data_IF_857271859918
#
_entry.id   IF_857271859918
#
_cell.length_a   1.000
_cell.length_b   1.000
_cell.length_c   1.000
_cell.angle_alpha   90.00
_cell.angle_beta   90.00
_cell.angle_gamma   90.00
#
_symmetry.space_group_name_H-M   'P 1'
#
loop_
_entity.id
_entity.type
_entity.pdbx_description
1 polymer ?
#
# COMPACT_ATOMS: atom_id res chain seq x y z
N UNK A 1 -3.02 -18.67 -23.08
CA UNK A 1 -4.20 -17.82 -22.71
C UNK A 1 -4.18 -18.41 -20.84
N UNK A 2 -3.21 -18.39 -19.94
CA UNK A 2 -3.44 -19.26 -19.01
C UNK A 2 -2.26 -18.50 -17.96
N UNK A 3 -1.94 -17.26 -17.86
CA UNK A 3 -0.51 -17.02 -16.64
C UNK A 3 -0.83 -15.78 -15.49
N UNK A 4 -2.09 -15.79 -16.10
CA UNK A 4 -2.83 -14.46 -14.99
C UNK A 4 -3.45 -15.06 -13.65
N UNK A 5 -3.89 -16.21 -13.70
CA UNK A 5 -4.42 -16.87 -12.88
C UNK A 5 -3.52 -17.17 -11.49
N UNK A 6 -2.35 -17.51 -11.91
CA UNK A 6 -1.03 -18.09 -11.04
C UNK A 6 -1.01 -16.83 -9.68
N UNK A 7 -0.51 -15.77 -9.95
CA UNK A 7 -0.34 -15.02 -9.13
C UNK A 7 -1.85 -15.17 -8.30
N UNK A 8 -2.74 -15.04 -8.98
CA UNK A 8 -3.64 -14.86 -7.90
C UNK A 8 -3.76 -16.15 -6.39
N UNK A 9 -3.38 -17.39 -7.08
CA UNK A 9 -3.28 -18.53 -6.36
C UNK A 9 -2.01 -18.28 -5.07
N UNK A 10 -1.60 -17.93 -5.72
CA UNK A 10 0.22 -17.45 -4.67
C UNK A 10 -0.24 -16.36 -3.48
N UNK A 11 -1.07 -15.80 -3.71
CA UNK A 11 -1.87 -14.85 -2.71
C UNK A 11 -2.83 -14.97 -1.89
N UNK A 12 -3.23 -16.56 -2.05
CA UNK A 12 -4.09 -17.41 -0.87
C UNK A 12 -3.49 -17.67 -0.20
N UNK A 13 -2.39 -18.32 -0.06
CA UNK A 13 -1.12 -19.11 0.54
C UNK A 13 -0.59 -18.24 1.47
N UNK A 14 -1.08 -16.94 1.54
CA UNK A 14 -0.30 -15.98 2.64
C UNK A 14 -1.23 -15.75 3.49
N UNK A 15 -2.54 -16.05 3.41
CA UNK A 15 -3.60 -15.68 4.30
C UNK A 15 -4.54 -16.60 5.28
N UNK A 16 -3.66 -18.09 4.74
CA UNK A 16 -4.54 -19.28 5.83
C UNK A 16 -4.09 -19.55 6.94
N UNK A 17 -3.06 -19.07 7.29
CA UNK A 17 -2.54 -19.53 8.76
C UNK A 17 -2.73 -18.78 9.69
N UNK A 18 -3.54 -17.42 9.79
CA UNK A 18 -3.61 -16.70 10.80
C UNK A 18 -4.83 -16.68 11.62
N UNK A 19 -5.56 -18.09 12.28
CA UNK A 19 -6.57 -18.10 13.22
C UNK A 19 -6.12 -19.16 14.13
N UNK A 20 -5.10 -18.59 14.71
CA UNK A 20 -5.13 -19.20 16.52
C UNK A 20 -4.51 -18.52 17.55
N UNK A 21 -4.98 -18.28 18.38
CA UNK A 21 -3.93 -17.37 19.61
C UNK A 21 -3.31 -16.19 19.41
N UNK A 22 -3.85 -15.43 19.98
CA UNK A 22 -2.98 -14.63 21.52
C UNK A 22 -1.85 -14.02 21.51
N UNK A 23 -1.33 -12.82 21.42
CA UNK A 23 -0.09 -12.33 22.29
C UNK A 23 1.32 -12.64 22.12
N UNK A 24 2.34 -12.07 21.20
CA UNK A 24 3.53 -12.04 21.45
C UNK A 24 3.83 -10.41 20.03
N UNK A 25 4.39 -9.56 20.85
CA UNK A 25 4.77 -8.64 20.35
C UNK A 25 5.41 -8.54 19.49
N UNK A 26 5.10 -7.24 18.45
CA UNK A 26 5.79 -6.88 17.41
C UNK A 26 7.35 -7.69 16.62
N UNK A 27 6.94 -8.42 15.20
CA UNK A 27 7.46 -8.27 14.29
C UNK A 27 7.31 -9.18 13.34
N UNK A 28 5.93 -9.71 12.74
CA UNK A 28 5.72 -10.22 11.65
C UNK A 28 5.45 -9.34 10.37
N UNK A 29 5.80 -7.76 10.80
CA UNK A 29 5.08 -7.04 9.83
C UNK A 29 6.33 -6.96 8.67
N UNK A 30 8.11 -7.33 9.36
CA UNK A 30 8.85 -6.51 8.34
C UNK A 30 9.31 -7.33 7.68
N UNK A 31 8.98 -9.03 8.31
CA UNK A 31 9.32 -10.17 7.10
C UNK A 31 8.29 -9.90 6.12
N UNK A 32 7.41 -9.52 5.93
CA UNK A 32 5.94 -9.60 5.04
C UNK A 32 6.77 -8.30 3.86
N UNK A 33 7.08 -7.29 4.07
CA UNK A 33 7.75 -6.05 3.68
C UNK A 33 8.79 -6.41 2.88
N UNK A 34 10.25 -7.49 3.74
CA UNK A 34 11.16 -7.53 2.69
C UNK A 34 10.46 -8.98 1.50
N UNK A 35 9.79 -9.54 1.92
CA UNK A 35 9.03 -10.51 1.10
C UNK A 35 8.29 -9.64 -0.04
N UNK A 36 7.87 -8.75 0.31
CA UNK A 36 6.95 -7.72 -0.77
C UNK A 36 8.24 -6.82 -1.79
N UNK A 37 9.26 -6.42 -0.98
CA UNK A 37 10.59 -6.05 -2.31
C UNK A 37 11.07 -7.26 -2.50
N UNK A 38 10.90 -8.60 -2.46
CA UNK A 38 11.48 -9.31 -2.40
C UNK A 38 10.82 -10.12 -3.65
N UNK A 39 9.61 -10.68 -3.75
CA UNK A 39 8.63 -10.84 -4.45
C UNK A 39 8.24 -9.93 -5.45
N UNK A 40 8.56 -8.42 -5.72
CA UNK A 40 9.03 -7.65 -6.72
C UNK A 40 10.18 -7.77 -7.80
N UNK A 41 11.02 -8.30 -6.54
CA UNK A 41 12.44 -8.12 -7.82
C UNK A 41 12.55 -9.35 -8.00
N UNK A 42 11.26 -10.62 -7.89
CA UNK A 42 11.01 -11.63 -8.56
C UNK A 42 10.30 -11.39 -9.36
N UNK A 43 9.29 -10.18 -9.54
CA UNK A 43 7.87 -9.75 -10.24
C UNK A 43 8.93 -9.14 -11.32
N UNK A 44 10.01 -8.26 -11.31
CA UNK A 44 10.95 -8.10 -11.99
C UNK A 44 11.54 -9.17 -13.60
N UNK A 45 11.59 -9.81 -13.09
CA UNK A 45 12.15 -11.42 -14.25
C UNK A 45 11.32 -11.35 -14.94
N UNK A 46 9.67 -11.00 -14.34
CA UNK A 46 8.99 -11.50 -15.76
C UNK A 46 8.59 -10.19 -15.96
N UNK A 47 8.73 -8.71 -15.92
CA UNK A 47 8.35 -7.38 -16.20
C UNK A 47 9.56 -6.84 -17.60
N UNK A 48 10.73 -7.90 -17.41
CA UNK A 48 11.66 -7.31 -18.51
C UNK A 48 10.84 -7.93 -19.95
N UNK A 49 9.88 -7.67 -20.37
CA UNK A 49 9.35 -7.72 -21.91
C UNK A 49 10.59 -6.52 -22.49
N UNK A 50 10.98 -6.88 -23.83
CA UNK A 50 11.37 -5.56 -24.16
C UNK A 50 10.42 -5.09 -25.70
N UNK A 51 9.01 -5.95 -25.76
CA UNK A 51 8.10 -5.97 -26.89
C UNK A 51 7.14 -5.38 -26.36
N UNK A 52 6.44 -4.48 -26.38
CA UNK A 52 5.27 -3.63 -26.52
C UNK A 52 4.48 -3.62 -26.03
N UNK A 53 4.00 -3.56 -24.48
CA UNK A 53 2.58 -3.40 -24.74
C UNK A 53 1.62 -2.39 -24.91
N UNK A 54 1.05 -2.65 -26.29
CA UNK A 54 0.48 -1.74 -26.75
C UNK A 54 -0.75 -1.51 -25.55
N UNK A 55 -0.56 -1.04 -24.39
CA UNK A 55 -2.28 -0.36 -23.47
C UNK A 55 -2.69 0.80 -24.53
N UNK A 56 -3.56 0.58 -24.82
CA UNK A 56 -4.22 1.69 -25.74
C UNK A 56 -4.88 2.77 -24.34
N UNK A 57 -3.49 3.69 -23.96
CA UNK A 57 -3.15 4.34 -23.04
C UNK A 57 -4.15 5.89 -23.66
N UNK A 58 -5.18 5.93 -23.02
CA UNK A 58 -5.67 7.63 -23.05
C UNK A 58 -4.90 7.99 -21.96
N UNK A 59 -4.00 8.41 -22.46
CA UNK A 59 -2.49 9.53 -21.55
C UNK A 59 -3.18 10.58 -21.64
N UNK A 60 -3.91 10.89 -20.24
CA UNK A 60 -4.36 11.87 -19.58
C UNK A 60 -3.29 13.24 -20.18
N UNK A 61 -3.53 14.30 -20.35
CA UNK A 61 -2.59 14.96 -20.48
C UNK A 61 -2.23 15.47 -19.60
N UNK A 62 -1.27 15.49 -18.22
CA UNK A 62 -0.96 15.36 -16.91
C UNK A 62 -0.24 16.68 -16.62
N UNK A 63 0.01 17.73 -18.02
CA UNK A 63 0.76 18.84 -17.93
C UNK A 63 -0.49 19.66 -17.70
N UNK A 64 -0.75 19.59 -18.31
CA UNK A 64 -2.33 20.71 -18.28
C UNK A 64 -2.85 20.74 -16.64
N UNK A 65 -3.45 22.14 -16.21
CA UNK A 65 -3.27 22.46 -14.92
C UNK A 65 -4.99 21.98 -14.86
N UNK A 66 -5.80 21.81 -15.91
CA UNK A 66 -7.18 21.14 -15.22
C UNK A 66 -7.41 19.37 -15.20
N UNK A 67 -6.14 18.58 -15.69
CA UNK A 67 -6.22 17.43 -15.43
C UNK A 67 -6.69 16.59 -14.01
N UNK A 68 -7.57 16.77 -13.83
CA UNK A 68 -8.18 15.96 -12.90
C UNK A 68 -7.09 14.21 -12.59
N UNK A 69 -6.50 13.84 -13.29
CA UNK A 69 -5.48 12.60 -13.01
C UNK A 69 -3.91 13.43 -12.79
N UNK A 70 -3.50 14.45 -12.68
CA UNK A 70 -2.57 15.47 -12.24
C UNK A 70 -2.76 15.64 -10.93
N UNK A 71 -3.73 16.33 -10.39
CA UNK A 71 -4.64 16.51 -9.13
C UNK A 71 -4.63 15.29 -8.56
N UNK A 72 -5.15 14.08 -8.78
CA UNK A 72 -5.00 12.74 -7.94
C UNK A 72 -3.71 12.52 -7.45
N UNK A 73 -2.52 12.32 -8.97
CA UNK A 73 -1.19 12.21 -8.42
C UNK A 73 -0.69 12.75 -7.82
N UNK A 74 -0.74 14.76 -7.71
CA UNK A 74 -0.55 15.42 -6.63
C UNK A 74 -0.57 14.99 -5.11
N UNK A 75 -2.45 14.31 -4.89
CA UNK A 75 -2.62 14.61 -3.92
C UNK A 75 -2.12 12.93 -3.70
N UNK A 76 -1.69 11.83 -4.18
CA UNK A 76 -1.21 10.39 -4.05
C UNK A 76 0.39 10.65 -3.45
N UNK A 77 1.34 11.48 -4.32
CA UNK A 77 2.51 11.50 -4.29
C UNK A 77 2.91 12.56 -2.89
N UNK A 78 1.91 12.51 -1.91
CA UNK A 78 2.45 13.18 -1.01
C UNK A 78 3.31 12.57 -0.13
N UNK A 79 4.36 13.28 0.54
CA UNK A 79 5.18 12.14 1.74
C UNK A 79 5.00 11.28 2.21
N UNK A 80 3.63 11.60 3.03
CA UNK A 80 3.24 10.71 4.59
C UNK A 80 1.91 9.44 3.53
N UNK A 81 1.47 10.39 2.43
CA UNK A 81 0.17 9.07 2.09
C UNK A 81 0.92 7.98 1.64
N UNK A 82 2.31 8.18 1.00
CA UNK A 82 2.76 6.90 0.19
C UNK A 82 3.50 5.81 1.60
N UNK A 83 4.06 6.53 2.58
CA UNK A 83 3.80 5.73 3.65
C UNK A 83 3.35 4.99 4.67
N UNK A 84 1.98 5.77 4.47
CA UNK A 84 0.74 5.23 5.27
C UNK A 84 0.33 4.37 3.87
N UNK A 85 -0.22 4.17 3.10
CA UNK A 85 -0.07 3.12 2.34
C UNK A 85 0.76 1.81 1.63
N UNK A 86 2.07 1.85 2.50
CA UNK A 86 2.79 1.09 2.62
C UNK A 86 2.92 0.25 3.66
N UNK A 87 2.73 1.03 4.92
CA UNK A 87 2.28 0.64 6.16
C UNK A 87 1.30 0.10 6.33
N UNK A 88 -0.17 0.12 5.92
CA UNK A 88 -1.37 -0.27 5.84
C UNK A 88 -1.67 -1.33 4.84
N UNK A 89 -0.49 -1.86 4.10
CA UNK A 89 -0.19 -3.03 3.50
C UNK A 89 0.06 -4.11 3.84
N UNK A 90 0.39 -4.05 5.19
CA UNK A 90 0.75 -5.19 6.12
C UNK A 90 -0.56 -5.32 7.11
N UNK A 91 -1.13 -4.87 7.06
CA UNK A 91 -2.91 -4.91 7.42
C UNK A 91 -3.45 -3.83 8.02
N UNK A 92 -4.17 -4.01 8.96
CA UNK A 92 -5.12 -2.65 9.85
C UNK A 92 -3.98 -2.57 10.99
N UNK A 93 -3.88 -1.22 11.39
CA UNK A 93 -3.42 -0.50 12.16
C UNK A 93 -3.76 0.06 13.09
N UNK A 94 -3.46 0.70 14.23
CA UNK A 94 -3.64 1.50 15.26
C UNK A 94 -3.18 2.97 14.91
N UNK A 95 -3.48 4.27 14.87
CA UNK A 95 -2.68 5.01 14.87
C UNK A 95 -1.41 6.17 15.65
N UNK A 96 -1.65 4.92 17.13
CA UNK A 96 -0.28 5.00 18.07
C UNK A 96 0.80 3.99 17.19
N UNK A 97 0.31 2.60 16.07
CA UNK A 97 1.47 1.64 16.24
C UNK A 97 1.73 2.79 14.82
N UNK A 98 1.08 3.49 13.51
CA UNK A 98 1.19 3.92 12.58
C UNK A 98 2.36 5.13 12.78
N UNK A 99 2.23 6.15 13.87
CA UNK A 99 3.11 6.97 14.55
C UNK A 99 4.53 6.48 14.65
N UNK A 100 4.60 5.28 15.12
CA UNK A 100 5.93 4.75 15.57
C UNK A 100 6.65 4.05 14.61
N UNK A 101 5.33 3.38 13.89
CA UNK A 101 6.48 2.88 12.08
C UNK A 101 6.65 3.98 11.47
N UNK A 102 5.82 5.26 11.40
CA UNK A 102 7.02 6.29 10.31
C UNK A 102 7.17 7.35 11.33
N UNK A 103 8.56 7.15 10.89
CA UNK A 103 9.67 8.38 11.81
C UNK A 103 9.32 9.44 11.22
N UNK A 104 9.23 10.47 12.18
CA UNK A 104 9.32 12.06 11.59
C UNK A 104 7.61 12.60 11.41
N UNK A 105 6.60 11.84 11.23
CA UNK A 105 5.52 12.28 11.56
C UNK A 105 4.98 12.66 12.44
N UNK A 106 4.40 13.91 12.85
CA UNK A 106 3.40 14.60 13.95
C UNK A 106 2.29 13.99 14.04
N UNK A 107 1.81 13.45 15.16
CA UNK A 107 0.17 13.42 15.62
C UNK A 107 -0.66 13.81 14.46
N UNK A 108 -0.51 15.20 14.65
CA UNK A 108 -1.53 16.29 13.63
C UNK A 108 -1.62 15.66 12.50
N UNK A 109 -0.15 15.66 11.89
CA UNK A 109 0.03 15.36 10.42
C UNK A 109 -0.48 13.82 9.91
N UNK A 110 -0.45 13.37 10.82
CA UNK A 110 -1.15 11.68 10.72
C UNK A 110 -2.45 11.83 10.77
N UNK A 111 -3.08 12.54 11.56
CA UNK A 111 -4.35 12.21 12.05
C UNK A 111 -5.24 13.38 10.81
N UNK A 112 -4.58 14.36 10.06
CA UNK A 112 -5.02 15.16 8.96
C UNK A 112 -4.93 14.46 7.41
N UNK A 113 -4.22 13.45 7.32
CA UNK A 113 -3.74 12.75 6.39
C UNK A 113 -4.39 11.92 6.14
N UNK A 114 -4.89 10.64 7.15
CA UNK A 114 -5.58 9.73 7.43
C UNK A 114 -7.10 10.07 7.25
N UNK A 115 -7.52 11.28 7.33
CA UNK A 115 -8.77 12.02 7.11
C UNK A 115 -9.00 12.06 5.40
N UNK A 116 -7.84 12.76 5.28
CA UNK A 116 -7.66 12.84 4.11
C UNK A 116 -8.00 11.91 2.80
N UNK A 117 -6.95 10.38 3.35
CA UNK A 117 -7.26 9.08 2.88
C UNK A 117 -8.58 8.69 2.77
N UNK A 118 -9.08 9.13 4.05
CA UNK A 118 -10.51 8.57 3.83
C UNK A 118 -11.44 8.87 3.41
N UNK A 119 -11.58 10.22 3.11
CA UNK A 119 -11.93 10.69 2.36
C UNK A 119 -12.02 10.78 0.48
N UNK A 120 -10.79 10.57 0.34
CA UNK A 120 -10.72 10.05 -0.93
C UNK A 120 -11.06 8.68 -1.61
N UNK A 121 -11.41 7.59 -0.68
CA UNK A 121 -11.85 6.28 -0.51
C UNK A 121 -10.68 5.50 -0.18
N UNK A 122 -9.38 5.85 0.05
CA UNK A 122 -8.39 4.80 0.16
C UNK A 122 -8.33 3.90 1.60
N UNK A 123 -8.50 4.88 2.64
CA UNK A 123 -8.50 4.09 3.78
C UNK A 123 -9.78 3.88 4.47
N UNK A 124 -10.11 2.74 5.41
CA UNK A 124 -11.46 3.15 5.66
C UNK A 124 -11.07 3.03 7.24
N UNK A 125 -11.71 3.60 8.54
CA UNK A 125 -12.07 3.53 9.84
C UNK A 125 -12.47 2.20 10.22
N UNK A 126 -12.25 1.40 11.25
CA UNK A 126 -12.72 0.35 11.74
C UNK A 126 -12.92 0.65 13.24
N UNK A 127 -14.08 0.67 14.11
CA UNK A 127 -14.53 0.76 15.61
C UNK A 127 -14.11 -1.19 15.96
N UNK A 128 -13.55 -1.47 16.54
CA UNK A 128 -13.52 -2.83 17.02
C UNK A 128 -13.82 -2.51 18.87
N UNK A 129 -15.26 -3.32 19.01
CA UNK A 129 -15.94 -2.92 20.05
C UNK A 129 -16.40 -4.43 20.50
N UNK A 130 -15.06 -5.42 20.32
CA UNK A 130 -15.05 -6.72 20.74
C UNK A 130 -14.78 -6.47 22.21
N UNK A 131 -14.30 -5.68 23.17
CA UNK A 131 -13.85 -5.94 24.19
C UNK A 131 -13.30 -4.42 24.72
N UNK A 132 -13.78 -3.82 25.60
CA UNK A 132 -13.74 -2.34 26.23
C UNK A 132 -12.29 -2.38 26.94
N UNK A 133 -11.66 -1.59 26.46
CA UNK A 133 -11.52 -0.16 25.83
C UNK A 133 -11.81 0.06 23.85
N UNK A 134 -12.57 0.53 23.62
CA UNK A 134 -12.87 0.93 22.07
C UNK A 134 -12.06 1.20 21.38
N UNK A 135 -11.02 0.69 20.57
CA UNK A 135 -9.85 1.12 19.58
C UNK A 135 -10.56 1.00 18.47
N UNK A 136 -9.99 1.83 17.65
CA UNK A 136 -10.05 2.22 16.46
C UNK A 136 -9.03 2.03 15.45
N UNK A 137 -8.64 1.27 14.13
CA UNK A 137 -7.80 0.83 13.35
C UNK A 137 -8.12 1.39 12.25
N UNK A 138 -7.20 1.72 11.38
CA UNK A 138 -7.04 2.12 9.60
C UNK A 138 -7.02 1.17 9.09
N UNK A 139 -7.40 0.37 7.73
CA UNK A 139 -7.59 -0.62 7.20
C UNK A 139 -7.33 -0.04 5.38
N UNK A 140 -6.73 -0.27 4.67
CA UNK A 140 -6.79 0.11 3.16
C UNK A 140 -8.14 -0.81 2.97
N UNK A 141 -9.07 0.06 1.64
CA UNK A 141 -9.74 -0.07 0.84
C UNK A 141 -9.70 -1.10 -0.37
N UNK A 142 -10.51 -1.43 -1.16
CA UNK A 142 -10.18 -2.28 -2.01
C UNK A 142 -9.14 -1.40 -3.12
N UNK A 143 -10.00 -0.16 -3.40
CA UNK A 143 -9.15 1.08 -4.16
C UNK A 143 -8.08 1.21 -3.28
N UNK A 144 -7.43 1.61 -2.10
CA UNK A 144 -6.05 1.87 -1.72
C UNK A 144 -5.43 0.58 -1.72
N UNK A 145 -5.88 -0.82 -2.23
CA UNK A 145 -4.75 -1.63 -2.09
C UNK A 145 -4.42 -1.70 -3.57
N UNK A 146 -5.27 -1.40 -4.42
CA UNK A 146 -4.44 -1.26 -5.98
C UNK A 146 -3.80 -0.29 -6.30
N UNK A 147 -3.05 0.16 -5.30
CA UNK A 147 -1.93 1.27 -5.13
C UNK A 147 -0.79 0.73 -5.15
N UNK A 148 -0.84 -1.11 -4.71
CA UNK A 148 0.24 -1.81 -4.62
C UNK A 148 1.42 -2.01 -5.74
N UNK A 149 0.75 -1.68 -6.46
CA UNK A 149 1.24 -2.75 -7.75
C UNK A 149 2.07 -1.27 -8.29
N UNK A 150 1.32 -0.33 -8.70
CA UNK A 150 1.69 1.12 -8.87
C UNK A 150 3.35 1.48 -8.18
N UNK A 151 2.99 1.38 -6.69
CA UNK A 151 4.07 1.69 -5.51
C UNK A 151 5.08 0.94 -6.05
N UNK A 152 5.01 -0.31 -6.21
CA UNK A 152 6.10 -1.56 -6.07
C UNK A 152 7.33 -1.33 -7.12
N UNK A 153 6.49 -0.60 -8.34
CA UNK A 153 7.07 -0.47 -9.78
C UNK A 153 8.18 0.98 -9.43
N UNK A 154 8.10 1.79 -8.74
CA UNK A 154 8.53 3.11 -8.12
C UNK A 154 9.55 2.54 -6.96
N UNK A 155 9.32 1.94 -6.36
CA UNK A 155 10.15 1.37 -5.02
C UNK A 155 11.69 0.84 -5.77
N UNK A 156 11.02 -0.28 -7.11
CA UNK A 156 11.70 -1.21 -7.85
C UNK A 156 12.97 -0.39 -8.31
N UNK A 157 12.56 0.68 -9.51
CA UNK A 157 13.14 1.94 -9.81
C UNK A 157 14.06 2.17 -8.74
N UNK A 158 13.23 3.12 -7.81
CA UNK A 158 14.36 4.11 -6.88
C UNK A 158 15.69 2.57 -6.33
N UNK A 159 15.12 1.54 -5.72
CA UNK A 159 16.20 0.94 -5.12
C UNK A 159 17.37 0.70 -6.47
N UNK A 160 17.18 0.40 -7.27
CA UNK A 160 18.43 0.34 -8.75
C UNK A 160 18.80 1.89 -8.89
N UNK A 161 18.34 2.63 -8.53
CA UNK A 161 19.13 4.06 -8.88
C UNK A 161 19.62 4.83 -7.55
N UNK A 162 19.05 4.76 -6.71
CA UNK A 162 19.60 4.96 -4.78
C UNK A 162 21.22 4.72 -5.10
N UNK A 163 22.29 5.52 -5.62
CA UNK A 163 23.56 5.54 -5.22
C UNK A 163 24.02 5.68 -3.30
#
# INVERSE_FOLDING_TARGET
MTRYSDVRSDMSAVFLSASIVGSTLGRPAFVAQKALCGALRRARAALSDPRGVRMSLVVPDVLEEGCTTRQALERLASKWRVLLIYALLAGPQRHAELRRRIQGITQKVLTETLRDMERDGLVQRRVLKQTPPQHVEYALTALGKTLQEPLAAICAWATDHTE
#
